data_IF_998454081521
#
_entry.id   IF_998454081521
#
_cell.length_a   1.000
_cell.length_b   1.000
_cell.length_c   1.000
_cell.angle_alpha   90.00
_cell.angle_beta   90.00
_cell.angle_gamma   90.00
#
_symmetry.space_group_name_H-M   'P 1'
#
loop_
_entity.id
_entity.type
_entity.pdbx_description
1 polymer ?
#
# COMPACT_ATOMS: atom_id res chain seq x y z
N UNK A 1 8.39 -37.21 4.10
CA UNK A 1 8.26 -35.80 4.30
C UNK A 1 10.04 -35.15 3.30
N UNK A 2 9.08 -34.16 2.95
CA UNK A 2 9.60 -32.97 1.51
C UNK A 2 10.02 -31.59 2.08
N UNK A 3 11.06 -31.58 1.17
CA UNK A 3 11.05 -29.89 1.31
C UNK A 3 10.77 -29.35 0.41
N UNK A 4 9.95 -27.95 0.21
CA UNK A 4 9.45 -27.51 -0.64
C UNK A 4 10.78 -25.92 -1.14
N UNK A 5 12.04 -26.03 -0.62
CA UNK A 5 12.93 -25.28 -0.71
C UNK A 5 12.89 -24.29 -0.38
N UNK A 6 13.51 -23.10 0.02
CA UNK A 6 13.65 -21.87 0.85
C UNK A 6 12.85 -20.35 0.56
N UNK A 7 12.63 -19.92 1.44
CA UNK A 7 12.27 -18.25 1.21
C UNK A 7 13.35 -17.27 2.00
N UNK A 8 13.46 -16.01 1.23
CA UNK A 8 14.40 -14.92 2.15
C UNK A 8 13.49 -14.30 2.48
N UNK A 9 13.83 -14.04 4.10
CA UNK A 9 12.72 -13.29 4.76
C UNK A 9 13.91 -12.05 5.70
N UNK A 10 14.80 -11.47 5.06
CA UNK A 10 15.97 -10.38 5.57
C UNK A 10 15.29 -9.41 5.80
N UNK A 11 14.16 -9.27 4.71
CA UNK A 11 13.93 -7.88 4.45
C UNK A 11 13.18 -7.40 5.96
N UNK A 12 13.48 -6.85 7.13
CA UNK A 12 12.59 -6.66 8.59
C UNK A 12 12.89 -5.48 8.80
N UNK A 13 11.53 -4.86 9.44
CA UNK A 13 11.67 -3.97 10.12
C UNK A 13 11.02 -3.96 11.71
N UNK A 14 12.02 -3.70 12.44
CA UNK A 14 12.18 -3.86 14.03
C UNK A 14 11.28 -5.88 14.30
N UNK A 15 11.87 -5.99 13.51
CA UNK A 15 12.02 -8.41 13.90
C UNK A 15 10.79 -8.46 12.87
N UNK A 16 10.33 -7.86 12.30
CA UNK A 16 8.77 -8.32 11.51
C UNK A 16 8.98 -8.27 10.10
N UNK A 17 8.80 -9.66 9.41
CA UNK A 17 9.15 -9.20 7.96
C UNK A 17 8.05 -8.54 7.36
N UNK A 18 8.76 -8.14 6.11
CA UNK A 18 7.94 -7.04 4.68
C UNK A 18 7.70 -7.43 3.55
N UNK A 19 9.16 -7.56 3.04
CA UNK A 19 9.55 -8.48 1.74
C UNK A 19 9.97 -9.66 2.20
N UNK A 20 9.08 -10.74 1.79
CA UNK A 20 9.66 -11.75 1.11
C UNK A 20 9.57 -12.55 0.18
N UNK A 21 10.76 -13.54 -0.29
CA UNK A 21 10.89 -14.02 -1.86
C UNK A 21 11.16 -15.48 -1.47
N UNK A 22 11.00 -16.34 -2.95
CA UNK A 22 11.49 -17.58 -3.04
C UNK A 22 11.69 -17.42 -4.65
N UNK A 23 13.46 -18.50 -4.89
CA UNK A 23 14.16 -18.80 -4.33
C UNK A 23 14.87 -17.14 -3.75
N UNK A 24 15.67 -17.61 -2.52
CA UNK A 24 16.40 -16.60 -2.02
C UNK A 24 17.95 -16.42 -3.30
N UNK A 25 17.70 -15.14 -3.77
CA UNK A 25 18.94 -15.12 -4.33
C UNK A 25 20.88 -15.12 -3.70
N UNK A 26 20.52 -15.63 -2.24
CA UNK A 26 21.65 -16.08 -2.03
C UNK A 26 21.87 -17.26 -2.01
N UNK A 27 21.11 -18.42 -1.78
CA UNK A 27 21.18 -19.44 -1.89
C UNK A 27 21.28 -20.42 -2.97
N UNK A 28 22.60 -21.12 -3.34
CA UNK A 28 22.75 -21.85 -4.67
C UNK A 28 21.89 -23.40 -4.46
N UNK A 29 21.94 -23.80 -5.33
CA UNK A 29 22.03 -25.56 -5.46
C UNK A 29 22.32 -26.20 -3.88
N UNK A 30 23.76 -26.62 -3.32
CA UNK A 30 24.08 -26.81 -2.88
C UNK A 30 23.93 -26.22 -1.00
N UNK A 31 23.43 -25.53 -1.25
CA UNK A 31 23.04 -25.01 -0.24
C UNK A 31 21.63 -25.13 0.09
N UNK A 32 20.35 -25.02 -0.67
CA UNK A 32 19.48 -25.29 -0.58
C UNK A 32 19.45 -26.90 -0.75
N UNK A 33 20.03 -27.82 -1.37
CA UNK A 33 20.12 -29.28 -0.50
C UNK A 33 20.30 -29.81 0.90
N UNK A 34 21.34 -28.80 1.29
CA UNK A 34 22.04 -29.01 2.60
C UNK A 34 21.22 -28.49 3.46
N UNK A 35 20.43 -27.39 3.43
CA UNK A 35 19.80 -26.88 4.50
C UNK A 35 18.20 -27.70 4.24
N UNK A 36 17.65 -27.93 3.06
CA UNK A 36 16.95 -29.33 3.14
C UNK A 36 16.71 -30.54 3.79
N UNK A 37 18.00 -30.67 3.60
CA UNK A 37 18.38 -32.42 4.48
C UNK A 37 18.52 -31.94 5.91
N UNK A 38 19.00 -31.20 6.38
CA UNK A 38 18.51 -30.83 7.58
C UNK A 38 17.59 -30.49 7.99
N UNK A 39 16.72 -29.94 7.13
CA UNK A 39 15.13 -29.56 7.94
C UNK A 39 14.20 -31.22 7.76
N UNK A 40 14.83 -31.80 6.55
CA UNK A 40 13.96 -33.08 6.43
C UNK A 40 14.01 -34.01 7.93
N UNK A 41 15.99 -34.01 8.06
CA UNK A 41 16.55 -34.89 8.92
C UNK A 41 15.92 -34.33 10.41
N UNK A 42 15.18 -33.18 10.88
CA UNK A 42 14.95 -32.84 11.95
C UNK A 42 13.45 -33.14 12.07
N UNK A 43 12.58 -32.97 10.99
CA UNK A 43 11.06 -33.15 11.20
C UNK A 43 10.60 -34.76 11.12
N UNK A 44 11.88 -35.61 10.17
CA UNK A 44 11.75 -36.86 11.02
C UNK A 44 12.27 -37.29 12.13
N UNK A 45 13.23 -36.78 12.53
CA UNK A 45 13.82 -37.13 14.37
C UNK A 45 12.31 -36.96 15.27
N UNK A 46 11.49 -35.78 14.46
CA UNK A 46 10.48 -35.36 15.74
C UNK A 46 8.92 -35.96 15.33
N UNK A 47 9.17 -36.73 14.38
CA UNK A 47 7.84 -37.15 13.58
C UNK A 47 7.03 -36.13 13.80
N UNK A 48 6.93 -34.83 12.82
CA UNK A 48 6.63 -33.95 12.68
C UNK A 48 5.46 -33.97 11.54
N UNK A 49 4.09 -33.85 11.63
CA UNK A 49 2.82 -34.10 10.85
C UNK A 49 2.23 -32.14 10.39
N UNK A 50 1.69 -31.97 8.97
CA UNK A 50 1.61 -30.92 8.56
C UNK A 50 2.94 -30.20 8.42
N UNK A 51 2.75 -29.15 8.07
CA UNK A 51 3.16 -27.99 7.27
C UNK A 51 4.06 -26.98 8.34
N UNK A 52 6.05 -27.09 8.17
CA UNK A 52 6.47 -26.07 9.12
C UNK A 52 7.35 -25.52 8.29
N UNK A 53 8.12 -24.66 9.03
CA UNK A 53 9.19 -23.87 8.93
C UNK A 53 10.42 -24.45 9.31
N UNK A 54 11.83 -24.45 9.12
CA UNK A 54 13.13 -24.34 9.88
C UNK A 54 13.45 -23.12 9.42
N UNK A 55 13.71 -22.15 10.23
CA UNK A 55 14.77 -21.16 10.43
C UNK A 55 16.15 -21.43 10.60
N UNK A 56 16.81 -20.46 9.55
CA UNK A 56 18.77 -20.66 9.30
C UNK A 56 19.01 -19.33 9.30
N UNK A 57 19.50 -18.98 9.96
CA UNK A 57 20.72 -17.64 9.29
C UNK A 57 21.85 -18.14 8.62
N UNK A 58 21.82 -17.17 7.64
CA UNK A 58 23.11 -17.32 6.78
C UNK A 58 23.98 -16.46 6.95
N UNK A 59 25.42 -16.66 6.66
CA UNK A 59 26.34 -15.89 6.75
C UNK A 59 26.24 -15.38 5.29
N UNK A 60 26.37 -13.68 4.97
CA UNK A 60 26.83 -13.41 3.39
C UNK A 60 28.28 -13.72 3.00
N UNK A 61 28.94 -13.59 3.57
CA UNK A 61 30.57 -13.44 3.35
C UNK A 61 30.90 -15.62 3.00
N UNK A 62 30.46 -16.20 4.10
CA UNK A 62 31.07 -17.62 4.10
C UNK A 62 30.30 -18.57 3.61
N UNK A 63 28.80 -18.24 3.72
CA UNK A 63 27.92 -18.91 2.83
C UNK A 63 27.49 -20.09 3.94
N UNK A 64 27.96 -19.79 5.12
CA UNK A 64 27.67 -20.55 6.19
C UNK A 64 26.11 -20.50 6.93
N UNK A 65 25.53 -21.97 7.30
CA UNK A 65 24.33 -21.27 7.73
C UNK A 65 24.13 -22.01 9.24
N UNK A 66 23.33 -21.72 9.92
CA UNK A 66 22.77 -22.54 11.31
C UNK A 66 21.85 -22.16 11.46
N UNK A 67 21.52 -23.10 12.02
CA UNK A 67 19.94 -23.19 12.83
C UNK A 67 19.34 -22.21 13.55
N UNK A 68 18.21 -21.49 13.46
CA UNK A 68 17.54 -20.67 14.57
C UNK A 68 16.53 -21.14 15.59
N UNK A 69 15.31 -21.53 14.47
CA UNK A 69 14.05 -22.06 15.09
C UNK A 69 13.22 -22.93 14.41
N UNK A 70 12.50 -23.08 14.21
CA UNK A 70 11.05 -23.95 14.09
C UNK A 70 9.73 -23.25 14.11
N UNK A 71 9.22 -23.09 12.94
CA UNK A 71 7.79 -22.45 13.65
C UNK A 71 6.91 -24.14 12.93
N UNK A 72 6.10 -24.73 14.12
CA UNK A 72 4.96 -25.72 13.75
C UNK A 72 4.03 -25.18 13.26
N UNK A 73 4.02 -24.70 12.43
CA UNK A 73 2.75 -24.07 11.53
C UNK A 73 2.72 -23.39 10.55
N UNK A 74 2.05 -22.88 9.36
CA UNK A 74 1.93 -22.58 8.15
C UNK A 74 2.50 -20.84 8.62
N UNK A 75 3.40 -20.26 7.67
CA UNK A 75 4.03 -19.06 7.96
C UNK A 75 2.90 -18.25 7.46
N UNK A 76 3.08 -16.71 7.06
CA UNK A 76 2.38 -15.54 6.60
C UNK A 76 2.97 -15.62 5.02
N UNK A 77 4.36 -15.73 4.67
CA UNK A 77 5.53 -15.89 3.84
C UNK A 77 4.57 -16.95 2.98
N UNK A 78 3.61 -17.60 3.19
CA UNK A 78 3.84 -19.10 2.38
C UNK A 78 3.59 -18.63 0.45
N UNK A 79 3.03 -17.72 0.29
CA UNK A 79 2.63 -17.59 -0.90
C UNK A 79 3.63 -18.06 -2.01
N UNK A 80 4.63 -17.38 -1.39
CA UNK A 80 5.81 -17.00 -2.15
C UNK A 80 6.69 -19.07 -3.04
N UNK A 81 5.85 -19.66 -1.82
CA UNK A 81 6.72 -21.04 -2.31
C UNK A 81 5.36 -21.78 -2.92
N UNK A 82 4.17 -21.58 -2.46
CA UNK A 82 3.13 -21.61 -3.17
C UNK A 82 2.91 -21.64 -5.27
N UNK A 83 3.43 -20.23 -5.23
CA UNK A 83 3.74 -19.44 -6.38
C UNK A 83 4.92 -20.71 -7.14
N UNK A 84 6.09 -20.85 -6.44
CA UNK A 84 7.35 -21.18 -7.63
C UNK A 84 7.33 -22.61 -7.63
N UNK A 85 6.66 -23.54 -6.72
CA UNK A 85 6.74 -24.82 -6.26
C UNK A 85 5.03 -25.22 -7.10
N UNK A 86 4.18 -24.63 -7.26
CA UNK A 86 2.74 -25.08 -7.92
C UNK A 86 2.01 -25.54 -6.57
N UNK A 87 2.42 -25.94 -5.87
CA UNK A 87 1.54 -26.82 -4.61
C UNK A 87 0.63 -25.82 -3.66
N UNK A 88 -0.20 -26.03 -3.38
CA UNK A 88 -1.34 -25.02 -2.24
C UNK A 88 -1.07 -26.15 -1.07
N UNK A 89 -0.78 -25.39 -0.03
CA UNK A 89 -0.09 -25.80 0.84
C UNK A 89 -1.10 -25.88 2.20
N UNK A 90 -2.22 -25.17 2.06
CA UNK A 90 -3.12 -25.26 3.13
C UNK A 90 -4.32 -26.59 2.63
N UNK A 91 -4.05 -26.81 1.17
CA UNK A 91 -4.69 -27.69 0.69
C UNK A 91 -4.22 -29.29 1.51
N UNK A 92 -2.62 -29.14 1.05
CA UNK A 92 -1.90 -30.26 1.56
C UNK A 92 -2.13 -30.35 3.21
N UNK A 93 -1.96 -29.71 4.07
CA UNK A 93 -2.47 -29.62 5.00
C UNK A 93 -3.77 -30.21 5.52
N UNK A 94 -4.77 -30.14 5.07
CA UNK A 94 -6.29 -30.69 4.93
C UNK A 94 -6.05 -31.77 4.33
N UNK A 95 -5.86 -32.53 3.38
CA UNK A 95 -5.30 -34.11 3.02
C UNK A 95 -4.77 -34.82 4.36
N UNK A 96 -3.47 -33.90 4.55
CA UNK A 96 -2.62 -34.98 5.83
C UNK A 96 -3.47 -35.09 6.86
N UNK A 97 -4.24 -33.55 7.28
CA UNK A 97 -5.34 -33.92 8.29
C UNK A 97 -6.37 -35.16 8.23
N UNK A 98 -6.63 -35.26 7.37
CA UNK A 98 -7.86 -36.42 6.76
C UNK A 98 -7.08 -37.74 6.81
N UNK A 99 -5.74 -37.90 7.00
CA UNK A 99 -4.60 -39.58 7.13
C UNK A 99 -4.47 -39.91 5.66
N UNK A 100 -4.66 -38.76 4.50
CA UNK A 100 -3.88 -38.99 3.35
C UNK A 100 -2.79 -38.57 2.97
N UNK A 101 -1.80 -39.55 2.29
CA UNK A 101 -0.32 -39.49 1.71
C UNK A 101 0.02 -38.36 1.23
N UNK A 102 1.05 -37.52 1.38
CA UNK A 102 1.62 -36.43 0.14
C UNK A 102 1.30 -37.17 -1.56
N UNK A 103 1.38 -38.11 -1.95
CA UNK A 103 1.17 -38.95 -3.26
C UNK A 103 2.37 -38.26 -3.68
N UNK A 104 3.39 -37.22 -3.63
CA UNK A 104 4.27 -37.32 -4.39
C UNK A 104 5.80 -37.31 -3.56
N UNK A 105 7.15 -37.28 -3.84
CA UNK A 105 8.60 -37.29 -3.30
C UNK A 105 9.09 -35.95 -3.67
N UNK A 106 10.39 -36.17 -3.12
CA UNK A 106 10.70 -35.22 -3.39
C UNK A 106 11.48 -34.53 -4.66
N UNK A 107 11.48 -35.43 -5.68
CA UNK A 107 12.05 -35.50 -7.05
C UNK A 107 10.67 -34.76 -7.50
N UNK A 108 9.42 -34.82 -7.57
CA UNK A 108 8.68 -34.28 -8.20
C UNK A 108 8.27 -32.78 -8.08
N UNK A 109 9.14 -32.30 -6.92
CA UNK A 109 8.75 -31.00 -6.64
C UNK A 109 10.16 -30.32 -7.36
N UNK A 110 9.56 -29.01 -8.42
CA UNK A 110 10.17 -28.09 -8.91
C UNK A 110 9.92 -26.66 -8.76
N UNK A 111 11.06 -26.08 -8.97
CA UNK A 111 11.18 -24.41 -8.73
C UNK A 111 10.55 -24.08 -10.10
N UNK A 112 9.78 -22.88 -10.46
CA UNK A 112 9.64 -22.53 -11.32
C UNK A 112 9.49 -20.54 -11.43
N UNK A 113 10.02 -20.13 -12.00
CA UNK A 113 10.48 -18.65 -11.92
C UNK A 113 10.63 -17.77 -10.53
N UNK A 114 10.25 -16.60 -10.02
CA UNK A 114 10.57 -16.16 -8.78
C UNK A 114 9.35 -15.43 -8.68
N UNK A 115 9.31 -15.47 -7.00
CA UNK A 115 7.89 -14.89 -6.48
C UNK A 115 8.43 -14.41 -5.22
N UNK A 116 7.41 -13.05 -5.17
CA UNK A 116 7.78 -11.79 -4.39
C UNK A 116 6.72 -11.47 -3.43
N UNK A 117 6.75 -11.47 -2.14
CA UNK A 117 5.38 -11.23 -1.61
C UNK A 117 5.82 -10.01 -0.57
N UNK A 118 4.99 -8.91 -0.64
CA UNK A 118 4.63 -7.52 0.53
C UNK A 118 3.66 -7.40 1.32
N UNK A 119 3.93 -7.64 2.62
CA UNK A 119 3.09 -7.28 3.50
C UNK A 119 2.79 -5.80 3.71
N UNK A 120 1.30 -5.28 3.03
CA UNK A 120 0.61 -4.26 3.32
C UNK A 120 0.37 -3.93 4.34
N UNK A 121 0.75 -2.80 5.39
CA UNK A 121 0.25 -2.37 6.79
C UNK A 121 -0.08 -1.11 6.40
N UNK A 122 -1.10 -0.95 7.77
CA UNK A 122 -1.61 0.19 8.05
C UNK A 122 -0.49 1.01 9.31
N UNK A 123 0.53 1.49 8.56
CA UNK A 123 1.77 1.54 9.33
C UNK A 123 1.96 3.56 8.99
N UNK A 124 2.40 4.17 9.58
CA UNK A 124 3.16 5.55 8.94
C UNK A 124 4.93 5.14 9.29
N UNK A 125 4.99 5.28 8.12
CA UNK A 125 6.67 5.05 7.72
C UNK A 125 7.35 5.80 8.27
N UNK A 126 6.84 7.08 8.00
CA UNK A 126 7.49 8.81 8.11
C UNK A 126 7.64 8.54 9.92
N UNK A 127 6.85 8.14 10.72
CA UNK A 127 6.46 8.17 11.74
C UNK A 127 6.78 6.93 12.53
N UNK A 128 8.68 6.58 12.23
CA UNK A 128 8.98 5.37 13.05
C UNK A 128 7.88 4.13 13.07
N UNK A 129 7.22 3.95 11.69
CA UNK A 129 6.07 2.83 11.43
C UNK A 129 5.17 2.57 12.66
N UNK A 130 4.75 3.62 13.08
CA UNK A 130 3.80 3.52 14.10
C UNK A 130 2.17 3.58 13.72
N UNK A 131 1.80 2.04 13.89
CA UNK A 131 0.20 2.02 13.77
C UNK A 131 -1.08 2.99 13.51
N UNK A 132 -1.39 3.08 12.51
CA UNK A 132 -2.36 3.73 11.71
C UNK A 132 -3.65 3.45 12.08
N UNK A 133 -4.69 4.11 12.67
CA UNK A 133 -6.28 3.79 12.82
C UNK A 133 -6.98 4.95 11.95
N UNK A 134 -8.08 3.94 11.43
CA UNK A 134 -9.21 4.53 10.64
C UNK A 134 -10.18 4.27 10.26
N UNK A 135 -10.81 4.46 8.54
CA UNK A 135 -12.02 3.93 7.99
C UNK A 135 -11.09 3.75 6.67
N UNK A 136 -11.03 2.81 5.79
CA UNK A 136 -10.72 2.97 4.52
C UNK A 136 -11.51 3.53 3.74
N UNK A 137 -10.94 5.17 2.98
CA UNK A 137 -11.77 5.75 2.78
C UNK A 137 -12.06 5.08 0.79
N UNK A 138 -10.88 4.41 0.44
CA UNK A 138 -10.70 3.53 -0.71
C UNK A 138 -9.73 2.29 -0.50
N UNK A 139 -9.94 1.65 -1.43
CA UNK A 139 -9.56 0.33 -1.68
C UNK A 139 -9.75 -0.43 -2.66
N UNK A 140 -8.75 0.12 -3.70
CA UNK A 140 -9.48 -0.74 -5.36
C UNK A 140 -7.54 -1.24 -5.91
N UNK A 141 -7.19 -2.29 -5.70
CA UNK A 141 -6.62 -2.99 -6.54
C UNK A 141 -6.76 -2.78 -8.42
N UNK A 142 -5.73 -2.98 -9.01
CA UNK A 142 -5.25 -2.69 -10.35
C UNK A 142 -5.61 -4.41 -11.11
N UNK A 143 -6.92 -4.76 -11.48
CA UNK A 143 -7.13 -6.21 -11.42
C UNK A 143 -6.70 -6.44 -13.15
N UNK A 144 -5.87 -5.74 -13.86
CA UNK A 144 -5.05 -5.65 -15.19
C UNK A 144 -3.41 -6.18 -15.01
N UNK A 145 -3.29 -6.22 -13.59
CA UNK A 145 -2.16 -6.83 -12.92
C UNK A 145 -1.86 -7.92 -12.67
N UNK A 146 -1.49 -8.83 -12.68
CA UNK A 146 -1.55 -10.24 -12.75
C UNK A 146 -0.58 -10.45 -10.63
N UNK A 147 -1.25 -10.07 -10.05
CA UNK A 147 -0.75 -10.31 -9.00
C UNK A 147 -1.78 -11.17 -7.92
N UNK A 148 -1.63 -12.02 -7.02
CA UNK A 148 -2.40 -12.28 -6.04
C UNK A 148 -2.77 -11.77 -4.91
N UNK A 149 -3.61 -11.34 -4.40
CA UNK A 149 -3.82 -10.36 -3.04
C UNK A 149 -4.76 -11.65 -2.27
N UNK A 150 -3.78 -11.64 -1.19
CA UNK A 150 -4.58 -12.40 0.16
C UNK A 150 -5.34 -11.06 0.97
N UNK A 151 -6.17 -10.53 1.11
CA UNK A 151 -6.32 -9.65 1.90
C UNK A 151 -7.64 -9.74 2.87
N UNK A 152 -7.61 -9.10 4.05
CA UNK A 152 -8.91 -9.37 5.04
C UNK A 152 -9.55 -7.57 4.68
N UNK A 153 -9.29 -7.30 4.00
CA UNK A 153 -9.94 -5.42 4.14
C UNK A 153 -10.93 -5.61 2.45
N UNK A 154 -11.87 -4.28 3.23
CA UNK A 154 -12.57 -3.88 1.89
C UNK A 154 -12.44 -2.20 2.41
N UNK A 155 -13.19 -1.59 1.01
CA UNK A 155 -13.75 -0.21 1.13
C UNK A 155 -14.73 -0.25 2.37
N UNK A 156 -14.58 0.73 3.01
CA UNK A 156 -15.38 1.21 4.56
C UNK A 156 -15.01 0.21 5.60
N UNK A 157 -13.89 -1.36 5.47
CA UNK A 157 -13.03 -1.34 6.49
C UNK A 157 -12.71 -0.44 7.60
N UNK A 158 -12.87 -0.73 8.99
CA UNK A 158 -12.44 0.36 10.12
C UNK A 158 -11.20 -0.80 10.80
N UNK A 159 -9.38 0.24 10.35
CA UNK A 159 -8.67 -0.48 11.09
C UNK A 159 -8.54 -0.21 12.69
N UNK A 160 -8.49 -1.16 13.45
CA UNK A 160 -7.96 -0.31 14.67
C UNK A 160 -6.74 -1.00 15.47
N UNK A 161 -6.83 -0.98 16.88
CA UNK A 161 -5.62 -1.41 17.52
C UNK A 161 -6.03 -2.92 17.98
N UNK A 162 -6.83 -3.50 17.60
CA UNK A 162 -6.89 -4.64 18.32
C UNK A 162 -6.24 -6.01 17.79
N UNK A 163 -6.16 -5.91 16.83
CA UNK A 163 -5.35 -6.85 15.96
C UNK A 163 -4.33 -6.47 15.32
N UNK A 164 -3.35 -7.50 14.58
CA UNK A 164 -2.36 -6.73 13.31
C UNK A 164 -2.67 -5.66 12.62
N UNK A 165 -2.00 -4.93 12.77
CA UNK A 165 -1.89 -3.53 11.24
C UNK A 165 -2.03 -4.23 9.98
N UNK A 166 -1.40 -5.27 9.64
CA UNK A 166 -1.75 -5.81 9.01
C UNK A 166 -2.62 -6.12 7.81
N UNK A 167 -3.07 -5.28 6.43
CA UNK A 167 -4.41 -5.33 6.07
C UNK A 167 -4.37 -6.47 4.98
N UNK A 168 -3.36 -6.74 3.75
CA UNK A 168 -3.37 -7.41 3.06
C UNK A 168 -1.78 -7.93 2.83
N UNK A 169 -1.79 -9.25 1.98
CA UNK A 169 -0.33 -9.54 1.51
C UNK A 169 -0.53 -9.66 -0.39
N UNK A 170 0.80 -8.96 -0.64
CA UNK A 170 0.79 -8.89 -2.04
C UNK A 170 1.75 -9.64 -2.76
N UNK A 171 1.70 -10.45 -3.65
CA UNK A 171 2.54 -11.67 -3.89
C UNK A 171 2.36 -11.67 -5.72
N UNK A 172 3.36 -11.94 -6.15
CA UNK A 172 3.56 -11.66 -7.72
C UNK A 172 4.97 -12.91 -8.01
N UNK A 173 4.17 -13.02 -8.99
CA UNK A 173 5.32 -14.18 -9.99
C UNK A 173 5.93 -13.53 -11.03
N UNK A 174 7.16 -13.61 -11.48
CA UNK A 174 7.92 -13.64 -12.97
C UNK A 174 8.75 -14.53 -12.81
N UNK A 175 8.95 -14.47 -14.75
CA UNK A 175 9.80 -15.46 -14.94
C UNK A 175 10.96 -15.52 -14.49
N UNK A 176 12.01 -14.32 -14.21
CA UNK A 176 13.13 -13.80 -13.42
C UNK A 176 12.56 -13.18 -12.32
N UNK A 177 13.30 -13.12 -11.04
CA UNK A 177 13.28 -12.45 -9.83
C UNK A 177 13.05 -10.95 -10.29
N UNK A 178 13.58 -10.00 -11.16
CA UNK A 178 13.33 -8.80 -11.64
C UNK A 178 12.13 -8.70 -11.78
N UNK A 179 11.50 -9.62 -12.81
CA UNK A 179 10.15 -9.01 -13.29
C UNK A 179 9.21 -9.45 -11.97
N UNK A 180 9.27 -10.28 -11.04
CA UNK A 180 8.51 -10.64 -10.05
C UNK A 180 8.51 -8.80 -9.29
N UNK A 181 9.80 -8.59 -9.15
CA UNK A 181 9.75 -7.54 -8.26
C UNK A 181 9.24 -6.43 -9.13
N UNK A 182 9.43 -5.93 -10.32
CA UNK A 182 8.83 -5.04 -11.37
C UNK A 182 7.61 -4.52 -11.34
N UNK A 183 6.70 -6.39 -11.06
CA UNK A 183 5.53 -6.80 -11.34
C UNK A 183 4.54 -6.00 -9.96
N UNK A 184 5.29 -6.54 -8.98
CA UNK A 184 4.98 -6.19 -7.70
C UNK A 184 5.22 -4.80 -7.28
N UNK A 185 6.19 -3.82 -7.38
CA UNK A 185 6.08 -2.69 -7.15
C UNK A 185 4.87 -1.75 -8.27
N UNK A 186 4.75 -2.51 -9.47
CA UNK A 186 3.57 -1.44 -9.93
C UNK A 186 2.28 -2.17 -9.15
N UNK A 187 1.84 -3.39 -8.93
CA UNK A 187 0.76 -3.13 -8.30
C UNK A 187 0.36 -2.60 -7.05
N UNK A 188 1.52 -2.23 -6.39
CA UNK A 188 1.49 -1.35 -5.28
C UNK A 188 1.12 -0.66 -5.35
N UNK A 189 1.99 0.38 -6.49
CA UNK A 189 2.11 1.59 -6.97
C UNK A 189 0.67 1.72 -7.51
N UNK A 190 -0.09 1.07 -9.07
CA UNK A 190 -1.40 1.45 -9.05
C UNK A 190 -2.52 0.98 -7.80
N UNK A 191 -2.36 0.73 -6.73
CA UNK A 191 -3.43 0.28 -5.74
C UNK A 191 -4.06 1.65 -5.37
N UNK A 192 -5.00 1.67 -5.34
CA UNK A 192 -5.87 2.97 -5.05
C UNK A 192 -6.41 2.42 -3.79
N UNK A 193 -5.86 3.48 -2.19
CA UNK A 193 -5.82 3.38 -1.19
C UNK A 193 -5.71 4.52 -0.40
N UNK A 194 -7.14 4.16 0.72
CA UNK A 194 -6.77 6.02 1.26
C UNK A 194 -8.04 6.27 2.64
N UNK A 195 -7.53 6.53 3.68
CA UNK A 195 -8.09 7.09 4.78
C UNK A 195 -7.64 6.33 6.05
N UNK A 196 -6.38 6.14 6.00
CA UNK A 196 -5.63 5.62 6.99
C UNK A 196 -3.95 5.18 6.13
N UNK A 197 -2.85 5.49 6.68
CA UNK A 197 -1.68 5.71 6.64
C UNK A 197 -1.12 4.43 6.13
N UNK A 198 -0.64 4.27 5.32
CA UNK A 198 0.21 2.73 4.79
C UNK A 198 1.55 2.46 4.65
N UNK A 199 2.28 1.95 4.28
CA UNK A 199 3.46 1.42 4.28
C UNK A 199 3.64 1.17 2.65
N UNK A 200 2.64 1.38 1.65
CA UNK A 200 2.81 1.17 0.75
C UNK A 200 4.09 2.04 -0.72
N UNK A 201 4.09 3.08 -0.46
CA UNK A 201 5.15 3.95 -0.92
C UNK A 201 6.28 3.41 -0.07
N UNK A 202 6.99 3.57 0.77
CA UNK A 202 8.32 2.84 1.13
C UNK A 202 8.16 0.93 0.52
N UNK A 203 7.37 0.17 0.41
CA UNK A 203 7.79 -0.98 -0.15
C UNK A 203 7.58 -1.25 -1.71
N UNK A 204 7.21 -0.11 -2.54
CA UNK A 204 7.62 0.60 -3.23
C UNK A 204 8.80 0.87 -3.60
N UNK A 205 9.52 1.90 -2.93
CA UNK A 205 10.49 2.59 -2.97
C UNK A 205 11.97 1.13 -2.88
N UNK A 206 11.50 0.24 -2.17
CA UNK A 206 12.30 -0.82 -1.65
C UNK A 206 12.53 -1.82 -2.95
N UNK A 207 11.23 -2.16 -2.99
CA UNK A 207 11.26 -2.70 -4.73
C UNK A 207 12.05 -2.10 -5.90
N UNK A 208 11.75 -0.97 -5.97
CA UNK A 208 12.58 -0.31 -7.01
C UNK A 208 14.04 0.07 -7.07
N UNK A 209 14.51 -0.20 -5.31
CA UNK A 209 16.03 0.48 -4.93
C UNK A 209 17.16 -0.52 -5.78
N UNK A 210 18.36 0.30 -6.11
CA UNK A 210 19.26 -0.64 -6.95
C UNK A 210 19.99 -1.88 -5.36
N UNK A 211 19.82 -1.89 -4.65
CA UNK A 211 19.81 -2.83 -3.55
C UNK A 211 19.08 -4.54 -3.72
N UNK A 212 17.66 -4.12 -3.60
CA UNK A 212 16.94 -5.07 -3.70
C UNK A 212 17.33 -5.36 -4.97
N UNK A 213 16.71 -4.78 -6.26
CA UNK A 213 17.10 -5.51 -7.59
C UNK A 213 18.14 -6.19 -8.14
N UNK A 214 19.87 -6.04 -7.18
CA UNK A 214 20.89 -6.61 -7.70
C UNK A 214 21.02 -7.64 -6.43
N UNK A 215 19.56 -8.31 -5.34
CA UNK A 215 19.41 -9.21 -4.68
C UNK A 215 20.48 -9.17 -3.25
N UNK A 216 20.84 -7.83 -2.83
CA UNK A 216 21.30 -7.31 -2.03
C UNK A 216 20.33 -7.27 -0.45
N UNK A 217 19.69 -8.39 -0.42
CA UNK A 217 18.32 -8.30 0.65
C UNK A 217 19.24 -8.60 1.85
N UNK A 218 19.65 -8.24 2.71
CA UNK A 218 20.79 -8.46 4.49
C UNK A 218 19.77 -8.08 4.80
N UNK A 219 19.79 -8.42 5.99
CA UNK A 219 19.50 -7.96 7.28
C UNK A 219 19.18 -6.18 7.68
N UNK A 220 20.27 -6.10 7.09
CA UNK A 220 20.48 -4.39 7.09
C UNK A 220 20.05 -3.50 6.62
N UNK A 221 19.46 -4.18 5.06
CA UNK A 221 19.03 -3.79 3.73
C UNK A 221 18.31 -2.29 4.01
N UNK A 222 17.32 -1.98 4.78
CA UNK A 222 16.90 -1.01 5.16
C UNK A 222 17.73 0.52 5.59
N UNK A 223 18.78 0.16 6.35
CA UNK A 223 19.78 1.07 6.54
C UNK A 223 20.58 1.57 5.59
N UNK A 224 20.75 0.57 4.53
CA UNK A 224 21.80 0.49 3.47
C UNK A 224 20.96 0.87 2.04
N UNK A 225 19.99 0.63 1.97
CA UNK A 225 19.08 0.97 0.45
C UNK A 225 18.35 2.16 1.18
N UNK A 226 17.79 2.93 2.25
CA UNK A 226 17.24 3.94 2.94
C UNK A 226 16.20 4.12 2.14
N UNK A 227 15.05 3.42 1.93
CA UNK A 227 13.78 3.61 0.66
C UNK A 227 13.53 4.98 1.52
N UNK A 228 12.17 5.85 0.44
CA UNK A 228 11.62 7.12 0.65
C UNK A 228 10.37 5.97 1.31
N UNK A 229 10.20 7.09 2.95
CA UNK A 229 9.41 6.58 4.05
C UNK A 229 7.87 6.67 3.22
N UNK A 230 7.92 8.00 2.97
CA UNK A 230 6.54 8.52 1.85
C UNK A 230 6.92 9.33 0.90
N UNK A 231 5.95 9.58 0.40
CA UNK A 231 5.46 10.47 -0.87
C UNK A 231 4.98 11.96 -0.65
N UNK A 232 5.41 12.56 -0.44
CA UNK A 232 4.70 13.79 -0.05
C UNK A 232 4.58 15.12 -1.50
N UNK A 233 3.63 15.03 -2.27
CA UNK A 233 3.15 16.21 -3.51
C UNK A 233 4.07 17.25 -3.44
N UNK A 234 4.31 17.83 -4.49
CA UNK A 234 4.93 19.42 -4.26
C UNK A 234 4.91 20.12 -5.60
N UNK A 235 4.63 21.00 -6.15
CA UNK A 235 4.86 21.64 -7.21
C UNK A 235 3.54 21.56 -8.72
N UNK A 236 4.14 20.92 -9.21
CA UNK A 236 3.33 19.97 -10.57
C UNK A 236 2.36 19.08 -10.14
N UNK A 237 3.42 18.51 -9.57
CA UNK A 237 2.24 17.11 -9.15
C UNK A 237 1.20 17.44 -8.10
N UNK A 238 1.11 17.94 -7.07
CA UNK A 238 0.14 18.52 -5.97
C UNK A 238 -0.52 19.60 -7.11
N UNK A 239 -0.22 20.34 -7.89
CA UNK A 239 -0.90 21.07 -8.34
C UNK A 239 -2.02 20.36 -9.53
N UNK A 240 -1.37 19.39 -10.56
CA UNK A 240 -2.06 18.31 -11.25
C UNK A 240 -2.88 17.48 -10.17
N UNK A 241 -2.86 17.10 -8.94
CA UNK A 241 -3.61 16.44 -8.26
C UNK A 241 -4.66 17.52 -8.10
N UNK A 242 -5.07 18.41 -7.28
CA UNK A 242 -5.74 19.37 -6.89
C UNK A 242 -6.66 19.83 -7.75
N UNK A 243 -6.02 19.99 -9.63
CA UNK A 243 -6.91 20.47 -10.44
C UNK A 243 -8.03 19.29 -10.75
N UNK A 244 -7.00 18.01 -10.84
CA UNK A 244 -7.60 16.94 -11.09
C UNK A 244 -8.73 16.86 -10.14
N UNK A 245 -8.93 16.76 -9.03
CA UNK A 245 -9.82 17.36 -7.79
C UNK A 245 -10.96 18.15 -8.12
N UNK A 246 -10.90 19.31 -8.00
CA UNK A 246 -11.45 20.23 -8.31
C UNK A 246 -12.63 19.91 -9.38
N UNK A 247 -11.88 20.00 -10.50
CA UNK A 247 -12.35 19.00 -11.85
C UNK A 247 -13.64 18.08 -11.78
N UNK A 248 -12.85 17.42 -10.92
CA UNK A 248 -13.51 16.10 -11.01
C UNK A 248 -15.03 16.55 -9.95
N UNK A 249 -14.79 17.18 -9.26
CA UNK A 249 -15.98 18.11 -8.00
C UNK A 249 -17.13 18.51 -9.46
N UNK A 250 -16.53 19.69 -9.84
CA UNK A 250 -17.20 20.48 -11.00
C UNK A 250 -18.17 19.05 -11.45
N UNK A 251 -17.68 18.72 -11.82
CA UNK A 251 -18.33 17.15 -12.92
C UNK A 251 -19.73 16.24 -12.08
N UNK A 252 -19.33 16.34 -10.81
CA UNK A 252 -20.03 15.34 -10.17
C UNK A 252 -21.19 16.16 -9.64
N UNK A 253 -20.84 17.80 -9.30
CA UNK A 253 -21.87 18.85 -9.10
C UNK A 253 -22.60 18.69 -10.73
N UNK A 254 -22.19 18.47 -11.64
CA UNK A 254 -23.08 19.07 -13.20
C UNK A 254 -23.53 17.38 -13.17
N UNK A 255 -23.12 16.25 -12.88
CA UNK A 255 -24.10 15.20 -13.13
C UNK A 255 -25.17 15.00 -11.67
N UNK A 256 -25.02 15.70 -10.89
CA UNK A 256 -25.84 15.74 -9.66
C UNK A 256 -26.71 16.86 -9.97
N UNK A 257 -26.84 17.62 -11.08
CA UNK A 257 -27.54 18.88 -10.97
C UNK A 257 -29.08 18.36 -11.56
N UNK A 258 -30.21 18.53 -10.89
CA UNK A 258 -31.24 18.14 -10.71
C UNK A 258 -32.30 19.27 -12.19
N UNK A 259 -31.85 20.87 -11.86
CA UNK A 259 -32.01 22.07 -12.73
C UNK A 259 -31.32 22.14 -13.80
N UNK A 260 -31.17 22.75 -14.62
CA UNK A 260 -30.94 23.46 -16.09
C UNK A 260 -29.60 23.18 -16.39
N UNK A 261 -30.00 21.46 -16.79
CA UNK A 261 -28.84 20.80 -17.20
C UNK A 261 -28.50 21.07 -18.89
N UNK A 262 -29.41 21.25 -19.76
CA UNK A 262 -28.81 21.88 -20.43
C UNK A 262 -28.10 22.92 -21.03
N UNK A 263 -27.65 24.28 -19.44
CA UNK A 263 -27.01 25.44 -19.73
C UNK A 263 -25.14 24.77 -19.33
N UNK A 264 -24.79 25.31 -19.95
CA UNK A 264 -23.14 25.39 -20.19
C UNK A 264 -22.83 25.31 -18.56
N UNK A 265 -22.01 24.96 -17.90
CA UNK A 265 -21.61 25.12 -16.35
C UNK A 265 -20.85 26.43 -16.35
N UNK A 266 -21.12 27.21 -15.51
CA UNK A 266 -20.72 28.71 -15.09
C UNK A 266 -20.88 29.75 -16.02
N UNK A 267 -21.87 29.20 -17.04
CA UNK A 267 -23.09 30.10 -17.88
C UNK A 267 -23.63 31.36 -16.87
N UNK A 268 -23.33 32.61 -17.44
CA UNK A 268 -23.41 34.23 -16.50
C UNK A 268 -23.85 34.73 -18.06
N UNK A 269 -24.67 35.80 -17.83
CA UNK A 269 -25.22 37.33 -18.33
C UNK A 269 -24.16 38.08 -18.23
N UNK A 270 -23.47 38.45 -16.83
CA UNK A 270 -22.31 39.43 -16.29
C UNK A 270 -21.13 38.72 -16.18
N UNK A 271 -20.17 39.68 -16.14
CA UNK A 271 -18.60 38.74 -16.03
C UNK A 271 -18.79 38.51 -14.33
N UNK A 272 -18.56 37.18 -13.90
CA UNK A 272 -18.33 37.07 -12.23
C UNK A 272 -16.69 36.29 -12.33
N UNK A 273 -15.93 36.35 -11.32
CA UNK A 273 -14.73 35.73 -10.74
C UNK A 273 -15.05 34.31 -11.15
N UNK A 274 -13.73 33.73 -10.99
CA UNK A 274 -13.80 32.16 -11.60
C UNK A 274 -14.30 31.50 -10.11
N UNK A 275 -14.47 29.97 -10.60
CA UNK A 275 -15.18 29.43 -9.99
C UNK A 275 -13.80 29.14 -8.60
N UNK A 276 -14.16 28.71 -7.31
CA UNK A 276 -13.02 28.49 -6.43
C UNK A 276 -13.41 27.00 -5.43
N UNK A 277 -12.63 26.12 -5.66
CA UNK A 277 -12.66 25.12 -4.73
C UNK A 277 -11.08 25.38 -3.70
N UNK A 278 -11.98 24.71 -2.26
CA UNK A 278 -10.74 25.02 -0.91
C UNK A 278 -9.97 23.73 -1.09
N UNK A 279 -8.96 23.32 -0.80
CA UNK A 279 -8.56 21.93 0.00
C UNK A 279 -7.10 22.12 1.16
N UNK A 280 -7.66 21.02 1.90
CA UNK A 280 -6.47 21.18 2.96
C UNK A 280 -5.51 19.83 2.67
N UNK A 281 -4.63 19.90 2.30
CA UNK A 281 -3.13 18.84 2.30
C UNK A 281 -2.22 19.09 3.57
N UNK A 282 -1.93 18.44 4.34
CA UNK A 282 -1.19 18.50 5.08
C UNK A 282 -0.64 20.02 5.84
N UNK A 283 -2.09 20.17 6.50
CA UNK A 283 -1.82 21.81 7.38
C UNK A 283 -1.70 22.78 6.23
N UNK A 284 -2.07 22.59 5.37
CA UNK A 284 -1.59 23.57 3.96
C UNK A 284 -3.28 24.14 3.65
N UNK A 285 -3.62 24.99 3.36
CA UNK A 285 -4.91 25.79 2.55
C UNK A 285 -4.50 25.79 1.21
N UNK A 286 -5.02 25.08 0.34
CA UNK A 286 -4.71 25.21 -1.47
C UNK A 286 -6.14 25.45 -2.29
N UNK A 287 -6.36 26.20 -3.07
CA UNK A 287 -6.87 26.79 -3.76
C UNK A 287 -6.80 27.00 -5.53
N UNK A 288 -8.02 26.35 -5.95
CA UNK A 288 -7.79 26.14 -7.42
C UNK A 288 -9.12 26.88 -7.68
N UNK A 289 -9.05 28.19 -8.45
CA UNK A 289 -10.01 28.74 -9.54
C UNK A 289 -9.92 28.16 -10.96
N UNK A 290 -10.70 28.04 -11.54
CA UNK A 290 -11.47 28.03 -12.69
C UNK A 290 -12.63 28.54 -13.42
N UNK A 291 -12.60 28.17 -14.66
CA UNK A 291 -14.09 29.03 -15.73
C UNK A 291 -13.69 27.96 -16.82
N UNK A 292 -14.87 27.62 -16.88
CA UNK A 292 -15.52 27.09 -18.65
C UNK A 292 -15.33 27.99 -19.34
N UNK A 293 -14.64 26.96 -20.65
CA UNK A 293 -14.45 27.89 -21.80
C UNK A 293 -14.93 27.44 -22.57
N UNK A 294 -15.64 27.91 -24.19
CA UNK A 294 -16.79 27.51 -25.04
C UNK A 294 -16.36 26.23 -25.97
N UNK A 295 -14.96 26.36 -25.90
CA UNK A 295 -14.64 24.64 -26.61
C UNK A 295 -14.71 23.36 -25.61
N UNK A 296 -15.13 23.64 -23.71
CA UNK A 296 -15.12 22.50 -23.22
C UNK A 296 -13.47 22.60 -22.67
N UNK A 297 -12.75 23.30 -23.08
CA UNK A 297 -11.55 23.36 -22.31
C UNK A 297 -12.05 24.20 -20.39
N UNK A 298 -11.22 23.81 -19.92
CA UNK A 298 -11.00 25.24 -18.16
C UNK A 298 -10.21 25.74 -18.10
N UNK A 299 -10.05 27.03 -18.12
CA UNK A 299 -8.65 27.82 -17.89
C UNK A 299 -8.60 27.82 -16.30
N UNK A 300 -7.32 27.83 -15.70
CA UNK A 300 -7.40 26.78 -14.21
C UNK A 300 -6.27 28.15 -13.59
N UNK A 301 -5.91 28.31 -12.66
CA UNK A 301 -5.43 29.01 -11.78
C UNK A 301 -4.89 30.31 -12.74
N UNK A 302 -3.85 30.74 -12.74
CA UNK A 302 -3.00 31.77 -13.29
C UNK A 302 -1.84 31.38 -14.32
N UNK A 303 -3.09 30.54 -15.54
CA UNK A 303 -1.89 30.25 -16.99
C UNK A 303 -2.03 28.66 -17.26
N UNK A 304 -2.90 27.76 -16.52
CA UNK A 304 -2.68 26.33 -16.92
C UNK A 304 -4.23 26.49 -17.62
N UNK A 305 -3.93 25.30 -18.08
CA UNK A 305 -5.01 25.26 -19.15
C UNK A 305 -5.61 23.29 -18.95
N UNK A 306 -7.14 22.83 -19.02
CA UNK A 306 -7.18 21.83 -18.41
C UNK A 306 -8.42 21.61 -19.76
N UNK A 307 -8.45 20.06 -20.24
CA UNK A 307 -9.41 19.62 -20.78
C UNK A 307 -9.79 18.05 -20.19
N UNK A 308 -11.11 17.96 -20.00
CA UNK A 308 -11.94 16.95 -19.30
C UNK A 308 -12.37 15.75 -20.81
N UNK A 309 -11.78 14.65 -20.68
CA UNK A 309 -11.68 14.08 -21.84
C UNK A 309 -12.15 12.82 -21.23
N UNK A 310 -12.64 12.21 -20.42
CA UNK A 310 -14.14 11.61 -19.74
C UNK A 310 -14.02 11.85 -18.21
N UNK A 311 -15.55 11.28 -17.93
CA UNK A 311 -15.61 11.70 -16.73
C UNK A 311 -16.80 10.59 -16.24
N UNK A 312 -16.20 10.14 -14.65
CA UNK A 312 -16.98 9.13 -14.01
C UNK A 312 -17.32 9.04 -12.38
N UNK A 313 -18.17 8.56 -11.72
CA UNK A 313 -18.32 8.95 -10.36
C UNK A 313 -16.94 7.75 -9.75
N UNK A 314 -16.25 7.06 -10.43
CA UNK A 314 -14.99 6.69 -10.41
C UNK A 314 -13.92 7.59 -10.40
N UNK A 315 -14.03 8.37 -11.24
CA UNK A 315 -12.56 9.03 -11.38
C UNK A 315 -12.45 10.37 -13.12
N UNK A 316 -11.41 10.70 -13.37
CA UNK A 316 -11.22 11.85 -14.21
C UNK A 316 -10.32 11.07 -15.39
N UNK A 317 -10.17 11.00 -16.58
CA UNK A 317 -9.27 11.38 -17.50
C UNK A 317 -9.23 12.65 -18.28
N UNK A 318 -8.18 13.56 -18.03
CA UNK A 318 -7.73 14.80 -17.71
C UNK A 318 -6.28 14.69 -18.98
N UNK A 319 -6.48 16.31 -19.42
CA UNK A 319 -5.13 16.53 -19.99
C UNK A 319 -4.93 18.05 -19.08
N UNK A 320 -3.73 18.76 -18.72
CA UNK A 320 -3.56 19.85 -18.28
C UNK A 320 -2.26 19.70 -18.39
N UNK A 321 -2.25 20.82 -19.45
CA UNK A 321 -0.80 21.73 -20.31
C UNK A 321 -0.17 20.73 -20.75
N UNK A 322 -0.91 19.69 -21.73
CA UNK A 322 -0.51 18.73 -22.71
C UNK A 322 0.20 17.10 -22.11
N UNK A 323 -0.24 17.14 -20.72
CA UNK A 323 0.31 16.34 -19.96
C UNK A 323 -1.23 15.65 -19.28
N UNK A 324 -1.39 14.14 -20.02
CA UNK A 324 -2.93 13.50 -19.89
C UNK A 324 -2.58 12.14 -18.77
N UNK A 325 -3.40 12.16 -18.10
CA UNK A 325 -3.62 11.13 -17.40
C UNK A 325 -4.93 10.63 -16.26
N UNK A 326 -4.99 9.38 -16.20
CA UNK A 326 -6.70 9.00 -15.57
C UNK A 326 -6.37 9.65 -14.06
N UNK A 327 -6.76 10.23 -13.11
CA UNK A 327 -6.96 9.78 -12.07
C UNK A 327 -8.17 9.25 -11.46
N UNK A 328 -7.94 7.90 -10.55
CA UNK A 328 -9.45 7.57 -9.91
C UNK A 328 -10.00 8.66 -8.70
N UNK A 329 -10.74 8.96 -8.33
CA UNK A 329 -11.46 9.67 -7.28
C UNK A 329 -11.90 9.06 -6.21
N UNK A 330 -12.30 9.08 -5.32
CA UNK A 330 -13.01 8.14 -3.95
C UNK A 330 -13.35 9.25 -2.78
N UNK A 331 -14.78 9.51 -2.92
CA UNK A 331 -15.10 10.57 -1.53
C UNK A 331 -15.58 9.96 -0.33
N UNK A 332 -15.71 10.43 0.31
CA UNK A 332 -16.49 9.94 1.74
C UNK A 332 -16.26 11.22 2.46
N UNK A 333 -17.82 12.16 2.59
CA UNK A 333 -17.77 13.63 2.94
C UNK A 333 -17.04 14.48 2.53
N UNK A 334 -16.26 15.06 3.05
CA UNK A 334 -15.45 16.05 2.97
C UNK A 334 -13.85 15.54 2.57
N UNK A 335 -13.83 14.38 2.55
CA UNK A 335 -12.67 13.54 2.44
C UNK A 335 -12.62 13.17 0.92
N UNK A 336 -11.40 13.37 0.26
CA UNK A 336 -11.16 12.83 -1.23
C UNK A 336 -10.03 12.42 -1.35
N UNK A 337 -9.86 11.24 -1.61
CA UNK A 337 -8.85 10.54 -2.12
C UNK A 337 -8.50 10.52 -3.76
N UNK A 338 -7.32 10.56 -3.72
CA UNK A 338 -7.31 11.13 -5.56
C UNK A 338 -6.05 10.31 -5.71
N UNK A 339 -6.00 9.30 -7.21
CA UNK A 339 -5.05 8.34 -7.07
C UNK A 339 -4.51 9.00 -8.69
N UNK A 340 -3.69 8.69 -9.22
CA UNK A 340 -2.77 9.34 -9.94
C UNK A 340 -1.16 8.95 -10.49
N UNK A 341 -0.46 9.66 -11.80
CA UNK A 341 0.96 9.31 -11.55
C UNK A 341 1.91 9.67 -10.26
N UNK A 342 1.23 10.13 -9.71
CA UNK A 342 1.85 10.71 -8.25
C UNK A 342 1.92 9.64 -7.20
N UNK A 343 0.56 8.13 -7.33
CA UNK A 343 0.31 8.18 -6.24
C UNK A 343 -1.47 8.15 -5.73
N UNK A 344 -1.68 7.71 -4.29
CA UNK A 344 -2.92 8.51 -3.92
C UNK A 344 -2.47 9.82 -2.79
N UNK A 345 -3.24 10.31 -2.88
CA UNK A 345 -2.94 12.01 -2.39
C UNK A 345 -5.09 11.88 -1.59
N UNK A 346 -4.88 12.09 -0.15
CA UNK A 346 -6.01 12.58 0.65
C UNK A 346 -5.98 13.91 0.79
N UNK A 347 -7.26 14.79 -0.02
CA UNK A 347 -7.43 15.95 0.39
C UNK A 347 -8.61 16.11 1.42
N UNK A 348 -8.91 16.96 2.13
CA UNK A 348 -10.09 17.75 3.09
C UNK A 348 -10.44 18.73 1.95
N UNK A 349 -11.44 18.52 1.50
CA UNK A 349 -12.37 19.53 1.05
C UNK A 349 -12.82 20.69 2.01
N UNK A 350 -12.46 21.71 1.45
CA UNK A 350 -12.84 22.81 2.53
C UNK A 350 -14.37 23.28 2.28
N UNK A 351 -14.99 23.70 3.43
CA UNK A 351 -16.53 24.29 3.40
C UNK A 351 -16.45 25.73 2.35
N UNK A 352 -17.28 25.66 1.55
CA UNK A 352 -17.56 27.11 1.34
C UNK A 352 -17.92 28.21 1.69
N UNK A 353 -18.48 27.42 2.81
CA UNK A 353 -18.92 28.83 3.68
C UNK A 353 -18.94 28.38 5.22
N UNK A 354 -18.16 29.08 6.34
CA UNK A 354 -17.92 28.79 8.19
C UNK A 354 -19.01 29.29 8.29
N UNK A 355 -20.05 28.51 9.34
CA UNK A 355 -20.95 29.40 10.24
C UNK A 355 -19.89 29.94 11.82
N UNK A 356 -20.39 30.92 11.32
CA UNK A 356 -20.09 31.65 12.30
C UNK A 356 -19.95 30.50 13.61
N UNK A 357 -18.42 31.00 14.66
CA UNK A 357 -18.30 30.43 15.71
C UNK A 357 -17.89 28.62 15.42
N UNK A 358 -17.52 28.48 14.48
CA UNK A 358 -17.44 26.32 14.53
C UNK A 358 -15.39 26.92 14.20
N UNK A 359 -15.06 28.13 14.60
CA UNK A 359 -13.51 27.67 14.05
C UNK A 359 -13.12 27.03 15.59
N UNK A 360 -12.48 25.97 14.82
CA UNK A 360 -11.48 24.70 15.71
C UNK A 360 -10.80 26.02 16.24
N UNK A 361 -10.63 25.65 17.52
CA UNK A 361 -9.53 26.17 18.59
C UNK A 361 -8.61 25.25 18.30
N UNK A 362 -7.23 26.23 17.97
CA UNK A 362 -6.34 25.41 17.38
C UNK A 362 -5.24 25.61 18.79
N UNK A 363 -4.87 24.48 18.98
CA UNK A 363 -3.90 23.86 20.03
C UNK A 363 -5.01 22.93 21.50
N UNK A 364 -5.54 22.06 20.91
CA UNK A 364 -6.02 20.80 21.47
C UNK A 364 -4.76 20.22 22.03
N UNK A 365 -4.93 19.94 23.38
CA UNK A 365 -4.03 18.16 23.62
C UNK A 365 -3.98 17.01 22.57
N UNK A 366 -3.54 16.74 21.95
CA UNK A 366 -4.48 15.36 20.94
C UNK A 366 -2.88 14.53 21.18
N UNK A 367 -3.42 13.39 21.50
CA UNK A 367 -2.84 11.97 21.81
C UNK A 367 -1.36 11.79 20.41
N UNK A 368 -0.35 11.69 20.37
CA UNK A 368 0.64 11.52 19.05
C UNK A 368 0.31 10.57 18.32
N UNK A 369 -0.42 9.45 19.01
CA UNK A 369 -0.97 8.17 18.31
C UNK A 369 -2.43 8.08 18.66
N UNK A 370 -3.18 6.76 18.07
CA UNK A 370 -4.50 6.20 18.71
C UNK A 370 -3.95 5.20 19.95
N UNK A 371 -4.58 5.65 20.86
CA UNK A 371 -4.87 4.88 22.35
C UNK A 371 -6.03 4.84 22.94
N UNK A 372 -6.09 3.66 23.97
CA UNK A 372 -7.26 4.18 24.89
C UNK A 372 -6.57 4.99 26.28
N UNK A 373 -7.38 5.66 26.68
CA UNK A 373 -7.36 6.60 28.00
C UNK A 373 -7.25 5.47 28.82
N UNK A 374 -6.01 5.45 29.54
CA UNK A 374 -5.80 4.54 31.12
C UNK A 374 -6.38 5.10 32.54
N UNK A 375 -6.01 6.91 32.12
CA UNK A 375 -6.23 7.20 33.55
C UNK A 375 -6.08 8.90 33.18
N UNK A 376 -6.69 9.73 33.68
CA UNK A 376 -6.96 11.03 33.76
C UNK A 376 -6.40 11.86 35.02
N UNK A 377 -5.01 12.23 34.90
CA UNK A 377 -4.32 12.89 35.95
C UNK A 377 -4.78 14.54 36.69
N UNK A 378 -5.28 14.98 35.70
CA UNK A 378 -5.78 16.10 35.62
C UNK A 378 -7.11 16.79 35.92
N UNK A 379 -7.69 17.69 36.53
CA UNK A 379 -9.04 18.20 36.63
C UNK A 379 -9.55 19.27 35.82
N UNK A 380 -10.66 19.46 35.81
CA UNK A 380 -11.03 20.67 34.51
C UNK A 380 -10.56 21.72 35.32
N UNK A 381 -9.90 22.97 34.57
CA UNK A 381 -9.01 24.04 35.30
C UNK A 381 -8.03 23.98 35.58
N UNK A 382 -7.29 22.36 35.96
CA UNK A 382 -5.68 22.64 36.11
C UNK A 382 -5.09 23.19 35.41
N UNK A 383 -4.05 23.70 36.18
CA UNK A 383 -2.27 24.06 35.24
C UNK A 383 -1.60 23.14 34.84
N UNK A 384 -1.73 23.40 33.51
CA UNK A 384 -0.22 21.60 33.02
C UNK A 384 0.53 22.61 32.26
N UNK A 385 1.68 22.09 32.14
CA UNK A 385 3.26 22.55 31.32
C UNK A 385 2.78 22.15 30.37
N UNK A 386 3.68 22.23 29.32
CA UNK A 386 3.89 21.65 27.88
C UNK A 386 5.44 20.35 28.74
N UNK A 387 4.92 19.18 28.12
CA UNK A 387 6.30 18.23 28.42
C UNK A 387 6.69 18.11 26.97
#
# INVERSE_FOLDING_TARGET
VVHLGERECSIQRRHQKIIEESPSPRVDSNMRDAMGAAAIKLAKKLKYESAGTVEFLVDDKTGEFWFLEVNTRLQVEHPVTEEVTGKDLVYEQLRIARGEELGYSQEDITWTGSSIEARLYAEDPSNDFLPATGTLIAYENDTNIDARWDTGIEQGSVVGTDFDPMLAKVITKGKTRTDAANKLALALDSLHIGGVTTNRDFLVSSLRSSHFLKGKTTSDFIDKAKPKRSVILKDKSLEQATIAAALWIQGRNRNDATILQNIPSGWRNSRLPRQKIGFSYLDKEIFVSYKSNRDNSFSVNEGSTAQILEWSTRGIDIEIDNSRFFSKVTQNKDSLVVHGPWGDVLFKVLPRFTLPGTEIQAGGLVAPMPGKVIDVKVKVVSKVKKG
#
